data_IF_737273614020
#
_entry.id   IF_737273614020
#
_cell.length_a   1.000
_cell.length_b   1.000
_cell.length_c   1.000
_cell.angle_alpha   90.00
_cell.angle_beta   90.00
_cell.angle_gamma   90.00
#
_symmetry.space_group_name_H-M   'P 1'
#
loop_
_entity.id
_entity.type
_entity.pdbx_description
1 polymer ?
#
# COMPACT_ATOMS: atom_id res chain seq x y z
N UNK A 1 -12.12 -10.98 -7.26
CA UNK A 1 -10.85 -11.48 -6.65
C UNK A 1 -10.93 -11.83 -5.31
N UNK A 2 -11.55 -10.83 -4.80
CA UNK A 2 -11.98 -11.14 -3.23
C UNK A 2 -13.14 -11.68 -2.40
N UNK A 3 -14.01 -12.65 -3.36
CA UNK A 3 -14.67 -13.23 -2.76
C UNK A 3 -14.50 -14.21 -1.65
N UNK A 4 -12.87 -14.50 -1.53
CA UNK A 4 -12.66 -15.82 -0.43
C UNK A 4 -11.20 -15.18 0.33
N UNK A 5 -10.79 -13.93 -0.33
CA UNK A 5 -9.53 -13.73 0.72
C UNK A 5 -10.02 -12.98 1.95
N UNK A 6 -9.32 -13.27 3.44
CA UNK A 6 -9.65 -12.92 4.39
C UNK A 6 -7.94 -12.58 5.41
N UNK A 7 -7.02 -13.20 4.88
CA UNK A 7 -5.67 -13.22 5.19
C UNK A 7 -4.80 -12.55 4.35
N UNK A 8 -4.17 -11.51 4.49
CA UNK A 8 -3.12 -10.94 3.91
C UNK A 8 -2.08 -10.91 4.47
N UNK A 9 -0.75 -11.46 4.06
CA UNK A 9 0.18 -11.34 4.32
C UNK A 9 1.41 -9.96 3.98
N UNK A 10 2.21 -9.26 4.73
CA UNK A 10 2.98 -8.12 4.17
C UNK A 10 4.06 -8.47 4.45
N UNK A 11 5.28 -8.59 3.48
CA UNK A 11 6.68 -8.47 3.63
C UNK A 11 7.13 -7.16 3.58
N UNK A 12 7.53 -6.76 4.42
CA UNK A 12 8.36 -5.40 4.86
C UNK A 12 7.44 -4.04 5.16
N UNK A 13 6.47 -4.83 6.04
CA UNK A 13 4.60 -4.06 6.48
C UNK A 13 5.17 -2.63 7.08
N UNK A 14 6.20 -2.34 7.68
CA UNK A 14 6.57 -1.04 8.03
C UNK A 14 6.41 -0.10 6.82
N UNK A 15 7.10 -0.43 5.50
CA UNK A 15 7.87 0.38 4.74
C UNK A 15 6.76 1.43 4.44
N UNK A 16 7.22 2.34 3.37
CA UNK A 16 6.91 3.54 2.67
C UNK A 16 5.82 3.23 1.94
N UNK A 17 4.40 3.31 2.12
CA UNK A 17 3.29 2.57 1.33
C UNK A 17 2.78 1.16 1.43
N UNK A 18 3.95 0.84 2.19
CA UNK A 18 2.89 -0.06 2.55
C UNK A 18 2.16 -0.52 3.84
N UNK A 19 2.79 0.54 4.87
CA UNK A 19 1.76 0.48 6.12
C UNK A 19 0.34 1.31 5.99
N UNK A 20 0.31 2.06 4.81
CA UNK A 20 -1.10 2.64 4.68
C UNK A 20 -1.74 1.77 3.92
N UNK A 21 -1.59 0.82 3.03
CA UNK A 21 -2.63 -0.46 2.23
C UNK A 21 -2.92 -1.41 3.94
N UNK A 22 -2.04 -1.62 4.46
CA UNK A 22 -2.21 -2.60 5.65
C UNK A 22 -3.33 -1.74 6.71
N UNK A 23 -3.09 -0.52 6.81
CA UNK A 23 -3.83 0.29 7.91
C UNK A 23 -5.25 0.27 7.36
N UNK A 24 -5.44 0.59 6.51
CA UNK A 24 -6.74 0.43 5.37
C UNK A 24 -7.59 -1.18 5.22
N UNK A 25 -6.71 -2.10 5.23
CA UNK A 25 -7.08 -3.52 5.07
C UNK A 25 -7.49 -3.92 6.77
N UNK A 26 -6.76 -3.65 7.54
CA UNK A 26 -7.18 -3.99 8.94
C UNK A 26 -8.37 -3.43 9.24
N UNK A 27 -8.52 -1.64 8.97
CA UNK A 27 -10.05 -1.04 9.46
C UNK A 27 -11.28 -1.73 8.49
N UNK A 28 -10.90 -2.25 7.32
CA UNK A 28 -11.69 -2.60 6.54
C UNK A 28 -12.04 -4.03 6.88
N UNK A 29 -11.69 -4.84 8.05
CA UNK A 29 -12.31 -6.43 8.51
C UNK A 29 -11.21 -7.68 8.07
N UNK A 30 -10.37 -7.47 7.40
CA UNK A 30 -9.47 -8.42 6.87
C UNK A 30 -8.34 -8.59 8.05
N UNK A 31 -8.06 -9.68 8.01
CA UNK A 31 -7.11 -10.34 9.03
C UNK A 31 -5.81 -9.88 8.04
N UNK A 32 -4.78 -9.25 9.02
CA UNK A 32 -3.74 -8.42 7.98
C UNK A 32 -2.51 -8.89 9.14
N UNK A 33 -1.07 -9.81 8.28
CA UNK A 33 -0.39 -10.30 9.10
C UNK A 33 0.49 -9.17 8.41
N UNK A 34 2.29 -9.06 8.84
CA UNK A 34 3.21 -9.08 7.95
C UNK A 34 4.74 -9.58 9.14
N UNK A 35 5.91 -8.95 8.10
CA UNK A 35 7.46 -9.70 8.60
C UNK A 35 7.91 -7.77 8.39
N UNK A 36 8.96 -7.80 9.37
CA UNK A 36 9.77 -6.66 9.29
C UNK A 36 10.95 -6.84 9.80
N UNK A 37 12.28 -6.06 8.91
CA UNK A 37 13.47 -6.33 10.08
C UNK A 37 13.50 -5.84 11.45
N UNK A 38 12.77 -4.00 11.51
CA UNK A 38 13.18 -3.72 12.59
C UNK A 38 11.62 -3.15 13.24
N UNK A 39 11.70 -3.48 14.91
CA UNK A 39 10.81 -2.66 15.69
C UNK A 39 10.54 -0.99 15.11
N UNK A 40 9.45 -0.91 15.06
CA UNK A 40 9.42 1.07 14.40
C UNK A 40 7.79 1.37 15.05
N UNK A 41 7.57 2.43 15.65
CA UNK A 41 6.21 3.25 16.07
C UNK A 41 5.46 2.75 14.78
N UNK A 42 5.69 2.83 13.20
CA UNK A 42 5.31 2.52 11.97
C UNK A 42 4.24 1.17 12.49
N UNK A 43 4.84 -0.25 13.07
CA UNK A 43 4.86 -1.44 12.29
C UNK A 43 4.05 -1.35 14.31
N UNK A 44 4.31 -0.77 15.63
CA UNK A 44 3.34 -0.58 16.27
C UNK A 44 2.71 -0.18 16.53
N UNK A 45 2.75 0.80 15.58
CA UNK A 45 0.71 1.02 15.45
C UNK A 45 -0.04 -0.12 14.69
N UNK A 46 0.40 -0.46 13.62
CA UNK A 46 -0.04 -1.47 12.94
C UNK A 46 -0.19 -2.76 14.27
N UNK A 47 -0.01 -3.21 15.09
CA UNK A 47 0.24 -3.98 15.79
C UNK A 47 -1.17 -3.64 17.16
N UNK A 48 -1.34 -2.18 17.23
CA UNK A 48 -2.20 -1.78 18.31
C UNK A 48 -3.16 -1.66 17.01
N UNK A 49 -3.65 -1.71 16.35
CA UNK A 49 -4.80 -1.82 15.24
C UNK A 49 -4.99 -3.55 15.05
N UNK A 50 -4.35 -4.56 15.39
CA UNK A 50 -4.56 -5.35 15.15
C UNK A 50 -3.98 -6.68 14.13
N UNK A 51 -2.38 -5.97 13.70
CA UNK A 51 -1.80 -6.77 12.72
C UNK A 51 -0.95 -7.82 13.40
N UNK A 52 -0.77 -8.81 13.01
CA UNK A 52 0.29 -10.02 13.43
C UNK A 52 1.82 -9.50 12.93
N UNK A 53 2.75 -8.98 13.34
CA UNK A 53 3.91 -8.38 13.17
C UNK A 53 4.94 -9.46 13.75
N UNK A 54 5.95 -9.93 12.75
CA UNK A 54 7.10 -11.06 12.85
C UNK A 54 8.16 -10.13 12.78
N UNK A 55 9.06 -9.67 13.71
CA UNK A 55 10.31 -8.96 13.25
C UNK A 55 11.47 -9.76 12.51
N UNK A 56 11.27 -10.74 11.62
CA UNK A 56 12.49 -11.57 11.26
C UNK A 56 11.57 -12.04 9.83
N UNK A 57 12.10 -12.78 8.40
CA UNK A 57 12.29 -12.91 7.51
C UNK A 57 12.49 -14.49 7.44
N UNK A 58 10.97 -15.53 7.77
CA UNK A 58 10.78 -16.74 8.00
C UNK A 58 9.62 -17.24 6.74
N UNK A 59 9.84 -18.76 6.48
CA UNK A 59 9.06 -19.49 5.87
C UNK A 59 7.70 -19.98 6.12
N UNK A 60 7.81 -19.69 7.90
CA UNK A 60 6.59 -20.26 8.71
C UNK A 60 5.39 -19.09 8.46
N UNK A 61 5.94 -17.82 8.09
CA UNK A 61 5.59 -16.50 8.52
C UNK A 61 4.31 -16.14 7.33
N UNK A 62 4.21 -17.14 6.45
CA UNK A 62 3.24 -16.94 5.12
C UNK A 62 2.39 -18.21 5.40
N UNK A 63 2.46 -19.17 6.26
CA UNK A 63 1.37 -19.84 6.49
C UNK A 63 0.02 -19.34 6.28
N UNK A 64 -1.09 -19.81 5.89
CA UNK A 64 -2.23 -19.58 5.62
C UNK A 64 -2.46 -18.44 5.32
N UNK A 65 -1.73 -17.84 4.79
CA UNK A 65 -1.82 -16.30 3.92
C UNK A 65 -2.96 -16.93 2.68
N UNK A 66 -4.16 -15.81 2.44
CA UNK A 66 -4.85 -16.27 0.94
C UNK A 66 -3.68 -15.44 0.34
N UNK A 67 -3.37 -14.09 0.56
CA UNK A 67 -2.39 -13.54 -0.70
C UNK A 67 -1.15 -13.13 0.18
N UNK A 68 0.07 -12.73 -0.53
CA UNK A 68 1.30 -12.17 -0.12
C UNK A 68 1.45 -11.11 -1.05
N UNK A 69 1.08 -9.78 -0.18
CA UNK A 69 2.17 -8.33 -0.72
C UNK A 69 2.95 -8.01 -0.43
N UNK A 70 3.83 -7.60 -0.79
CA UNK A 70 5.83 -7.22 -1.07
C UNK A 70 5.85 -5.57 -2.27
N UNK A 71 6.83 -4.71 -1.19
CA UNK A 71 6.92 -3.92 -1.93
C UNK A 71 8.12 -4.13 -3.04
N UNK A 72 8.83 -3.39 -4.01
CA UNK A 72 9.54 -3.09 -4.80
C UNK A 72 11.14 -3.55 -4.24
N UNK A 73 11.68 -3.61 -2.65
CA UNK A 73 12.56 -3.36 -1.72
C UNK A 73 12.61 -4.60 -1.58
N UNK A 74 11.62 -5.33 -1.54
CA UNK A 74 12.26 -7.13 -1.29
C UNK A 74 12.71 -7.66 -2.42
N UNK A 75 13.64 -8.35 -1.81
CA UNK A 75 14.82 -9.07 -3.51
C UNK A 75 13.83 -10.90 -3.35
N UNK A 76 13.47 -10.96 -4.81
CA UNK A 76 13.30 -12.08 -4.71
C UNK A 76 13.76 -13.42 -3.93
N UNK A 77 14.79 -12.92 -3.56
CA UNK A 77 15.76 -14.12 -2.88
C UNK A 77 14.87 -14.19 -1.30
N UNK A 78 14.32 -13.61 -0.73
CA UNK A 78 13.35 -13.09 0.52
C UNK A 78 12.72 -14.61 0.45
N UNK A 79 12.85 -15.30 2.13
CA UNK A 79 12.03 -16.47 2.13
C UNK A 79 10.71 -17.01 2.45
N UNK A 80 9.98 -15.67 2.85
CA UNK A 80 8.63 -15.94 2.40
C UNK A 80 8.34 -15.89 1.26
N UNK A 81 8.92 -14.62 -0.19
CA UNK A 81 8.84 -14.64 -1.19
C UNK A 81 8.69 -16.44 -1.78
N UNK A 82 9.64 -16.88 -1.84
CA UNK A 82 9.59 -18.24 -1.68
C UNK A 82 9.21 -19.38 -1.17
N UNK A 83 8.72 -19.46 -0.05
CA UNK A 83 8.22 -20.52 0.75
C UNK A 83 6.21 -20.05 -0.24
N UNK A 84 5.74 -18.75 -0.48
CA UNK A 84 4.75 -18.51 -0.79
C UNK A 84 4.72 -18.80 -2.05
N UNK A 85 5.48 -19.02 -3.33
CA UNK A 85 5.31 -19.69 -4.15
C UNK A 85 5.39 -21.27 -4.34
N UNK A 86 6.40 -21.96 -3.33
CA UNK A 86 6.22 -23.11 -2.74
C UNK A 86 5.10 -23.61 -2.52
N UNK A 87 4.22 -23.45 -1.52
CA UNK A 87 2.60 -23.05 -1.47
C UNK A 87 1.77 -22.45 -2.17
N UNK A 88 1.80 -22.05 -3.63
CA UNK A 88 0.92 -21.85 -4.44
C UNK A 88 0.20 -20.40 -3.70
N UNK A 89 0.47 -19.77 -2.81
CA UNK A 89 -0.07 -18.57 -2.24
C UNK A 89 0.14 -17.25 -3.39
N UNK A 90 -0.75 -16.71 -3.93
CA UNK A 90 -0.80 -15.93 -4.86
C UNK A 90 0.28 -14.46 -4.40
N UNK A 91 1.40 -14.01 -5.11
CA UNK A 91 1.91 -13.00 -4.72
C UNK A 91 1.29 -11.94 -5.79
N UNK A 92 1.27 -10.59 -4.96
CA UNK A 92 1.08 -9.40 -5.52
C UNK A 92 2.17 -8.66 -4.76
N UNK A 93 2.19 -7.15 -5.97
CA UNK A 93 3.25 -5.96 -5.96
C UNK A 93 2.34 -5.16 -5.08
N UNK A 94 3.02 -4.38 -4.37
CA UNK A 94 2.20 -3.09 -3.38
C UNK A 94 1.52 -2.28 -4.25
N UNK A 95 2.00 -1.63 -5.74
CA UNK A 95 0.48 -1.43 -6.23
C UNK A 95 -0.36 -1.89 -7.09
N UNK A 96 -0.26 -3.38 -7.16
CA UNK A 96 -1.24 -4.02 -7.68
C UNK A 96 -2.51 -4.23 -6.11
N UNK A 97 -2.08 -4.26 -5.15
CA UNK A 97 -3.23 -4.50 -3.95
C UNK A 97 -3.71 -3.02 -3.96
N UNK A 98 -3.16 -2.12 -4.50
CA UNK A 98 -3.52 -0.15 -4.20
C UNK A 98 -4.29 -0.56 -5.31
N UNK A 99 -4.39 -0.83 -6.56
CA UNK A 99 -5.07 -0.84 -7.64
C UNK A 99 -6.42 -2.12 -7.17
N UNK A 100 -6.74 -2.79 -6.46
CA UNK A 100 -7.42 -3.63 -6.33
C UNK A 100 -8.19 -2.78 -4.97
N UNK A 101 -7.47 -1.86 -4.50
CA UNK A 101 -8.21 -0.98 -3.11
C UNK A 101 -9.49 0.03 -4.46
N UNK A 102 -8.55 0.48 -5.39
CA UNK A 102 -9.16 1.41 -6.11
C UNK A 102 -10.24 0.59 -6.75
N UNK A 103 -10.53 -0.23 -7.17
CA UNK A 103 -11.47 -0.64 -8.13
C UNK A 103 -12.80 -0.89 -6.88
N UNK A 104 -12.34 -0.76 -5.91
CA UNK A 104 -13.19 -0.99 -4.78
C UNK A 104 -14.15 0.43 -4.31
N UNK A 105 -13.49 1.58 -4.60
CA UNK A 105 -13.56 2.75 -4.48
C UNK A 105 -13.51 3.80 -5.93
N UNK A 106 -14.18 5.32 -6.17
CA UNK A 106 -13.67 5.86 -6.44
C UNK A 106 -12.28 6.38 -6.63
N UNK A 107 -11.04 5.60 -7.14
CA UNK A 107 -9.89 5.82 -7.14
C UNK A 107 -9.11 7.34 -7.63
N UNK A 108 -8.36 8.29 -6.85
CA UNK A 108 -8.07 9.13 -7.43
C UNK A 108 -6.51 9.25 -7.17
N UNK A 109 -5.55 8.93 -8.41
CA UNK A 109 -4.08 8.59 -8.43
C UNK A 109 -3.53 10.11 -8.79
N UNK A 110 -2.84 10.40 -7.24
CA UNK A 110 -1.96 11.97 -8.17
C UNK A 110 -0.31 11.13 -8.14
N UNK A 111 -0.17 11.48 -9.27
CA UNK A 111 1.21 10.89 -9.81
C UNK A 111 2.23 12.55 -9.89
N UNK A 112 3.47 12.18 -10.06
CA UNK A 112 4.32 13.79 -10.52
C UNK A 112 5.57 13.24 -10.30
N UNK A 113 6.88 13.96 -10.36
CA UNK A 113 8.23 13.67 -9.45
C UNK A 113 8.04 14.70 -8.38
N UNK A 114 7.25 15.37 -8.69
CA UNK A 114 7.09 16.46 -7.18
C UNK A 114 5.84 16.82 -6.98
N UNK A 115 5.69 17.35 -5.47
CA UNK A 115 4.06 17.42 -4.97
C UNK A 115 3.23 16.71 -4.99
N UNK A 116 3.52 15.50 -4.97
CA UNK A 116 2.43 14.31 -4.80
C UNK A 116 1.55 13.98 -3.35
N UNK A 117 2.69 14.42 -2.10
CA UNK A 117 2.09 14.21 -0.83
C UNK A 117 1.52 15.56 -0.64
N UNK A 118 1.88 16.40 -1.39
CA UNK A 118 1.08 18.20 -0.71
C UNK A 118 -0.61 17.96 -1.59
N UNK A 119 -0.28 17.51 -2.51
CA UNK A 119 -1.63 17.55 -3.11
C UNK A 119 -2.21 16.17 -2.53
N UNK A 120 -1.74 14.98 -3.03
CA UNK A 120 -3.25 14.16 -1.96
C UNK A 120 -3.61 14.64 -0.80
N UNK A 121 -2.87 15.80 0.24
CA UNK A 121 -3.20 15.98 1.43
C UNK A 121 -4.38 17.12 1.13
N UNK A 122 -4.23 17.80 0.31
CA UNK A 122 -4.94 19.05 -0.12
C UNK A 122 -6.57 18.11 -0.42
N UNK A 123 -6.47 17.08 -1.72
CA UNK A 123 -6.90 16.60 -2.25
C UNK A 123 -7.97 16.14 -1.27
N UNK A 124 -7.21 15.04 -0.51
CA UNK A 124 -7.98 14.41 0.40
C UNK A 124 -9.04 15.83 1.34
N UNK A 125 -8.25 16.08 1.70
CA UNK A 125 -8.75 17.19 3.03
C UNK A 125 -10.19 17.99 2.17
N UNK A 126 -10.01 18.53 0.78
CA UNK A 126 -11.05 19.16 0.26
C UNK A 126 -12.09 18.20 0.21
N UNK A 127 -11.99 17.03 -0.20
CA UNK A 127 -13.16 15.65 -0.33
C UNK A 127 -13.45 15.33 1.58
N UNK A 128 -12.68 15.29 2.23
CA UNK A 128 -13.68 15.23 3.43
C UNK A 128 -14.45 16.68 4.18
N UNK A 129 -13.62 17.69 4.02
CA UNK A 129 -14.50 18.77 4.21
C UNK A 129 -15.64 19.21 3.49
N UNK A 130 -15.71 18.56 1.79
CA UNK A 130 -17.14 18.34 1.58
C UNK A 130 -18.19 17.43 1.90
N UNK A 131 -17.61 16.63 2.81
CA UNK A 131 -18.23 15.21 2.96
C UNK A 131 -18.35 13.86 2.37
N UNK A 132 -17.04 14.32 1.82
CA UNK A 132 -17.08 12.53 0.93
C UNK A 132 -16.22 11.60 1.80
N UNK A 133 -15.78 12.23 2.80
CA UNK A 133 -14.97 11.07 4.17
C UNK A 133 -14.09 9.89 3.29
N UNK A 134 -13.12 10.69 2.19
CA UNK A 134 -12.37 9.84 1.40
C UNK A 134 -11.68 8.51 2.59
N UNK A 135 -11.42 7.61 1.64
CA UNK A 135 -9.90 6.77 2.00
C UNK A 135 -8.96 7.33 1.57
N UNK A 136 -7.73 7.63 2.07
CA UNK A 136 -6.59 8.18 2.13
C UNK A 136 -5.51 7.07 2.14
N UNK A 137 -4.20 6.96 0.74
CA UNK A 137 -3.10 6.14 1.45
C UNK A 137 -2.18 6.76 0.89
N UNK A 138 -1.28 7.10 1.45
CA UNK A 138 -0.03 7.97 1.04
C UNK A 138 1.57 7.02 0.96
N UNK A 139 2.48 7.40 0.49
CA UNK A 139 3.83 6.09 0.70
C UNK A 139 4.18 6.95 2.13
N UNK A 140 3.88 8.17 2.62
CA UNK A 140 4.76 8.43 3.93
C UNK A 140 3.33 8.80 5.20
N UNK A 141 3.77 9.75 6.02
CA UNK A 141 2.57 10.16 6.52
C UNK A 141 1.58 11.23 6.35
N UNK A 142 0.43 11.09 6.26
CA UNK A 142 -0.60 12.32 6.36
C UNK A 142 -0.17 13.14 7.49
N UNK A 143 0.22 14.21 7.67
CA UNK A 143 0.71 15.07 8.68
C UNK A 143 -0.51 15.43 9.78
N UNK A 144 -1.96 15.79 9.56
CA UNK A 144 -2.95 15.63 10.14
C UNK A 144 -3.43 14.46 11.15
N UNK A 145 -3.36 12.81 10.37
CA UNK A 145 -3.79 11.61 10.67
C UNK A 145 -2.42 11.02 11.45
N UNK A 146 -1.66 10.99 11.64
CA UNK A 146 0.06 11.04 11.58
C UNK A 146 0.18 9.06 11.34
N UNK A 147 -0.45 8.78 10.14
CA UNK A 147 -0.77 7.74 9.82
C UNK A 147 -0.67 8.05 7.93
N UNK A 148 0.07 6.97 7.40
CA UNK A 148 0.08 6.31 6.15
C UNK A 148 -1.12 6.32 5.21
N UNK A 149 -2.30 5.59 6.09
CA UNK A 149 -3.42 5.15 6.01
C UNK A 149 -4.85 5.62 6.52
N UNK A 150 -5.76 6.19 6.12
CA UNK A 150 -7.23 6.77 6.62
C UNK A 150 -8.25 5.34 5.87
N UNK A 151 -8.81 4.82 6.55
CA UNK A 151 -9.87 4.09 6.01
C UNK A 151 -11.42 5.01 6.13
N UNK A 152 -12.37 5.83 5.07
CA UNK A 152 -13.13 6.70 4.79
C UNK A 152 -14.17 6.10 4.44
N UNK A 153 -15.48 6.38 4.90
CA UNK A 153 -16.77 5.43 4.47
C UNK A 153 -17.08 6.21 3.50
N UNK A 154 -16.77 7.22 2.67
CA UNK A 154 -17.06 7.53 1.40
C UNK A 154 -16.82 6.67 -0.09
N UNK A 155 -16.82 7.06 -1.14
CA UNK A 155 -16.55 5.71 -2.21
C UNK A 155 -15.24 6.66 -2.55
N UNK A 156 -14.88 7.25 -2.10
CA UNK A 156 -13.17 8.24 -3.04
C UNK A 156 -12.09 7.60 -2.02
N UNK A 157 -11.26 7.12 -2.94
CA UNK A 157 -9.79 7.05 -2.60
C UNK A 157 -9.12 7.53 -3.32
N UNK A 158 -8.31 8.32 -2.16
CA UNK A 158 -7.12 9.26 -2.74
C UNK A 158 -5.81 8.67 -2.55
N UNK A 159 -4.91 8.66 -3.33
CA UNK A 159 -3.80 8.10 -3.22
C UNK A 159 -2.56 8.75 -4.03
N UNK A 160 -1.24 8.51 -3.09
CA UNK A 160 -0.16 8.95 -4.67
C UNK A 160 0.46 7.53 -4.82
N UNK A 161 0.57 8.08 -6.13
CA UNK A 161 1.04 6.93 -7.26
C UNK A 161 2.32 7.44 -7.63
N UNK A 162 3.51 6.93 -7.54
CA UNK A 162 5.01 6.85 -7.59
C UNK A 162 5.62 6.10 -8.95
N UNK A 163 6.03 7.06 -9.71
CA UNK A 163 7.01 6.88 -11.39
C UNK A 163 7.54 5.72 -10.79
N UNK A 164 8.45 5.87 -9.95
CA UNK A 164 9.46 4.83 -9.76
C UNK A 164 9.33 3.39 -9.02
N UNK A 165 7.71 3.60 -8.75
CA UNK A 165 7.43 1.89 -8.36
C UNK A 165 7.24 0.99 -9.75
N UNK A 166 7.71 0.03 -10.00
CA UNK A 166 7.61 -0.87 -11.13
C UNK A 166 5.98 -1.14 -11.34
N UNK A 167 5.58 -1.00 -10.69
CA UNK A 167 3.64 -1.48 -10.46
C UNK A 167 2.94 0.05 -10.84
N UNK A 168 3.43 1.02 -11.19
CA UNK A 168 2.76 2.13 -11.38
C UNK A 168 1.54 1.84 -12.69
N UNK A 169 2.01 1.26 -13.51
CA UNK A 169 0.86 0.79 -14.33
C UNK A 169 0.22 0.20 -14.11
N UNK A 170 -0.06 -0.69 -13.24
CA UNK A 170 -1.03 -1.50 -12.67
C UNK A 170 -1.84 -0.59 -12.03
N UNK A 171 -2.02 0.39 -11.68
CA UNK A 171 -3.28 1.29 -10.94
C UNK A 171 -4.36 1.58 -11.69
N UNK A 172 -5.68 1.11 -11.15
CA UNK A 172 -6.31 1.72 -11.91
C UNK A 172 -7.49 2.75 -11.04
N UNK A 173 -6.96 4.46 -11.57
CA UNK A 173 -7.68 5.34 -10.95
C UNK A 173 -8.97 5.50 -11.97
N UNK A 174 -10.15 6.51 -11.75
CA UNK A 174 -11.18 7.12 -12.47
C UNK A 174 -10.85 8.61 -13.17
N UNK A 175 -9.68 8.98 -11.74
CA UNK A 175 -9.24 10.28 -11.87
C UNK A 175 -7.66 10.43 -11.65
N UNK A 176 -6.82 10.95 -12.97
CA UNK A 176 -5.42 10.95 -12.44
C UNK A 176 -4.78 12.58 -12.39
N UNK A 177 -3.91 13.03 -11.80
CA UNK A 177 -3.67 13.83 -11.37
C UNK A 177 -2.17 14.07 -11.76
N UNK A 178 -1.54 14.28 -12.41
CA UNK A 178 -0.20 14.96 -12.97
C UNK A 178 0.64 16.37 -12.37
N UNK A 179 1.44 16.03 -11.24
CA UNK A 179 1.84 17.47 -10.38
C UNK A 179 2.68 17.81 -11.30
N UNK A 180 4.19 16.89 -11.75
CA UNK A 180 5.37 17.16 -12.70
C UNK A 180 5.65 16.38 -13.22
N UNK A 181 6.49 16.38 -13.99
CA UNK A 181 7.61 15.30 -15.12
C UNK A 181 8.72 15.65 -14.79
N UNK A 182 9.26 14.80 -14.31
CA UNK A 182 11.18 15.09 -14.25
C UNK A 182 12.10 13.85 -14.13
N UNK A 183 13.54 14.36 -14.88
CA UNK A 183 14.42 13.25 -14.83
C UNK A 183 15.17 12.53 -13.19
N UNK A 184 14.24 12.41 -12.18
CA UNK A 184 14.92 12.07 -11.05
C UNK A 184 14.64 10.32 -10.54
N UNK A 185 14.03 9.59 -11.47
CA UNK A 185 13.66 7.88 -11.82
C UNK A 185 13.67 7.65 -12.88
N UNK A 186 14.91 8.38 -14.11
CA UNK A 186 15.06 7.50 -15.19
C UNK A 186 15.62 6.26 -14.98
N UNK A 187 16.23 6.14 -13.82
CA UNK A 187 16.96 4.77 -13.96
C UNK A 187 15.82 3.72 -13.35
N UNK A 188 14.63 3.74 -13.60
CA UNK A 188 13.64 2.96 -13.01
C UNK A 188 13.07 2.58 -14.39
N UNK A 189 13.53 3.12 -15.56
CA UNK A 189 12.83 2.94 -17.23
C UNK A 189 14.18 2.62 -18.03
N UNK A 190 14.47 1.67 -18.25
CA UNK A 190 15.84 0.93 -19.25
C UNK A 190 16.00 1.06 -20.44
N UNK A 191 15.04 2.01 -21.03
CA UNK A 191 15.09 2.89 -22.68
C UNK A 191 14.87 4.08 -22.79
N UNK A 192 14.74 4.95 -21.45
CA UNK A 192 15.22 6.54 -21.66
C UNK A 192 15.89 6.90 -20.96
#
# INVERSE_FOLDING_TARGET
MFRHIKHIHFVGIGGSGMSGIAEVLIRSGYRVTGSDIKRTSVTERLENLGAGIIYEHKEKNVRNADVLVYSSAIKESNTELIAARSMKIPIIQRAEMLAELMRMKQGIAIAGTHGKTTTTSIAARILDFAGYDPTVVVGGRIKSIGSGGRLGKGDYLVCEADESDRSFLSLSPVISIITSIDADHLDSYRDI
#
